data_IF_239121981006
#
_entry.id   IF_239121981006
#
_cell.length_a   1.000
_cell.length_b   1.000
_cell.length_c   1.000
_cell.angle_alpha   90.00
_cell.angle_beta   90.00
_cell.angle_gamma   90.00
#
_symmetry.space_group_name_H-M   'P 1'
#
loop_
_entity.id
_entity.type
_entity.pdbx_description
1 polymer ?
#
# COMPACT_ATOMS: atom_id res chain seq x y z
N UNK A 1 3.43 3.81 -2.68
CA UNK A 1 4.13 4.94 -2.45
C UNK A 1 4.37 5.60 -3.74
N UNK A 2 5.02 4.56 -4.47
CA UNK A 2 4.83 5.27 -5.96
C UNK A 2 4.11 4.61 -6.98
N UNK A 3 4.17 5.36 -7.79
CA UNK A 3 3.50 4.88 -9.47
C UNK A 3 3.97 3.41 -9.85
N UNK A 4 4.63 2.65 -9.51
CA UNK A 4 5.79 1.47 -10.48
C UNK A 4 6.30 1.59 -11.80
N UNK A 5 6.93 0.70 -12.18
CA UNK A 5 7.21 0.21 -13.40
C UNK A 5 6.30 -0.37 -14.11
N UNK A 6 5.79 -0.85 -15.31
CA UNK A 6 5.02 -2.16 -15.80
C UNK A 6 4.27 -2.46 -14.79
N UNK A 7 3.56 -1.97 -14.14
CA UNK A 7 2.23 -2.04 -13.10
C UNK A 7 0.92 -2.01 -14.22
N UNK A 8 0.80 -2.03 -15.37
CA UNK A 8 -0.38 -2.08 -16.22
C UNK A 8 0.21 -1.47 -17.95
N UNK A 9 -0.66 -1.48 -18.61
CA UNK A 9 -0.82 -1.59 -20.05
C UNK A 9 0.07 -0.38 -20.72
N UNK A 10 0.79 0.41 -21.19
CA UNK A 10 1.52 1.26 -21.89
C UNK A 10 1.71 2.53 -20.72
N UNK A 11 2.21 1.93 -19.42
CA UNK A 11 2.21 3.08 -18.23
C UNK A 11 3.25 3.72 -18.63
N UNK A 12 4.09 3.55 -19.46
CA UNK A 12 5.08 5.13 -19.79
C UNK A 12 4.80 5.94 -20.29
N UNK A 13 4.10 6.25 -20.94
CA UNK A 13 3.27 6.90 -21.60
C UNK A 13 2.51 8.18 -20.46
N UNK A 14 1.72 7.32 -18.91
CA UNK A 14 1.68 8.37 -18.32
C UNK A 14 2.45 8.22 -16.89
N UNK A 15 3.63 8.14 -17.26
CA UNK A 15 5.01 8.29 -16.35
C UNK A 15 5.47 9.97 -16.56
N UNK A 16 5.18 10.11 -15.43
CA UNK A 16 6.60 11.47 -15.27
C UNK A 16 8.13 11.12 -15.05
N UNK A 17 7.65 10.06 -14.18
CA UNK A 17 8.79 9.41 -13.75
C UNK A 17 8.93 8.32 -14.15
N UNK A 18 9.68 7.74 -15.39
CA UNK A 18 10.00 6.58 -15.72
C UNK A 18 11.31 5.69 -14.83
N UNK A 19 11.28 5.70 -13.51
CA UNK A 19 12.37 5.04 -13.31
C UNK A 19 12.27 4.71 -11.87
N UNK A 20 12.45 3.75 -11.14
CA UNK A 20 11.53 3.12 -10.07
C UNK A 20 12.10 3.82 -8.80
N UNK A 21 13.89 3.65 -8.74
CA UNK A 21 14.27 4.19 -8.21
C UNK A 21 14.12 6.02 -7.61
N UNK A 22 13.75 6.28 -8.86
CA UNK A 22 14.03 8.13 -9.07
C UNK A 22 12.53 8.46 -8.24
N UNK A 23 11.67 7.24 -8.54
CA UNK A 23 10.07 7.06 -7.90
C UNK A 23 10.54 7.23 -6.05
N UNK A 24 10.90 6.70 -6.00
CA UNK A 24 11.02 6.36 -4.33
C UNK A 24 12.44 7.22 -3.78
N UNK A 25 13.46 8.40 -4.72
CA UNK A 25 13.70 9.34 -4.16
C UNK A 25 12.88 10.31 -3.51
N UNK A 26 12.07 10.58 -4.88
CA UNK A 26 11.29 11.97 -4.65
C UNK A 26 9.89 11.68 -3.54
N UNK A 27 9.38 10.37 -3.43
CA UNK A 27 8.52 9.92 -2.45
C UNK A 27 9.71 10.61 -0.83
N UNK A 28 10.73 9.87 -1.02
CA UNK A 28 11.30 10.21 0.40
C UNK A 28 12.11 11.36 0.89
N UNK A 29 11.78 12.76 -0.54
CA UNK A 29 11.72 14.45 -0.10
C UNK A 29 10.43 14.74 0.66
N UNK A 30 9.61 14.37 -0.21
CA UNK A 30 7.48 14.76 0.45
C UNK A 30 7.70 13.89 1.94
N UNK A 31 8.15 12.29 1.89
CA UNK A 31 7.99 12.08 3.27
C UNK A 31 8.96 12.90 4.50
N UNK A 32 9.87 13.29 4.07
CA UNK A 32 10.91 13.79 4.74
C UNK A 32 10.76 15.62 5.36
N UNK A 33 9.34 15.57 4.65
CA UNK A 33 9.03 17.01 5.50
C UNK A 33 7.85 17.12 6.25
N UNK A 34 7.22 15.68 6.33
CA UNK A 34 6.51 15.25 7.27
C UNK A 34 7.17 15.86 8.52
N UNK A 35 6.12 16.54 9.97
CA UNK A 35 6.87 16.79 11.19
C UNK A 35 7.85 16.20 12.19
N UNK A 36 9.04 16.32 12.52
CA UNK A 36 9.49 15.29 13.25
C UNK A 36 8.83 14.44 14.42
N UNK A 37 7.71 15.52 15.11
CA UNK A 37 6.77 15.09 16.20
C UNK A 37 5.90 14.29 15.47
N UNK A 38 5.37 13.72 14.55
CA UNK A 38 4.51 13.01 14.29
C UNK A 38 5.31 11.59 13.41
N UNK A 39 4.67 10.06 14.11
CA UNK A 39 5.06 9.05 13.75
C UNK A 39 4.85 8.72 12.47
N UNK A 40 5.46 7.60 11.58
CA UNK A 40 5.03 7.45 10.39
C UNK A 40 5.27 5.91 10.47
N UNK A 41 3.75 5.10 10.09
CA UNK A 41 3.86 4.03 9.97
C UNK A 41 3.44 3.71 8.09
N UNK A 42 4.25 3.33 7.38
CA UNK A 42 4.24 2.74 6.10
C UNK A 42 3.92 0.87 6.23
N UNK A 43 3.47 0.97 5.22
CA UNK A 43 3.01 -0.44 4.45
C UNK A 43 3.04 -0.28 2.69
N UNK A 44 3.43 -0.93 2.08
CA UNK A 44 3.90 -1.03 0.63
C UNK A 44 2.00 -1.55 0.25
N UNK A 45 2.25 -1.23 -1.16
CA UNK A 45 0.88 -1.19 -2.01
C UNK A 45 1.16 -2.07 -3.34
N UNK A 46 0.09 -2.18 -3.95
CA UNK A 46 0.25 -3.14 -5.38
C UNK A 46 0.96 -2.39 -6.47
N UNK A 47 1.72 -0.85 -6.26
CA UNK A 47 2.65 -0.46 -7.01
C UNK A 47 3.57 -0.79 -7.06
N UNK A 48 4.07 -0.57 -4.92
CA UNK A 48 5.30 -0.58 -4.50
C UNK A 48 6.15 -2.07 -4.96
N UNK A 49 7.53 -1.64 -5.08
CA UNK A 49 8.73 -2.88 -4.70
C UNK A 49 8.68 -3.67 -4.61
N UNK A 50 7.50 -4.38 -4.30
CA UNK A 50 7.62 -6.08 -3.29
C UNK A 50 6.82 -6.96 -4.20
N UNK A 51 6.72 -8.02 -4.26
CA UNK A 51 6.08 -9.01 -4.68
C UNK A 51 4.48 -8.83 -4.61
N UNK A 52 3.56 -8.96 -5.82
CA UNK A 52 2.48 -8.94 -5.97
C UNK A 52 1.32 -9.59 -5.17
N UNK A 53 1.70 -10.79 -4.86
CA UNK A 53 0.45 -11.80 -4.13
C UNK A 53 1.04 -10.82 -2.30
N UNK A 54 -0.22 -11.39 -1.94
CA UNK A 54 -0.38 -11.23 -0.58
C UNK A 54 0.12 -12.91 0.20
N UNK A 55 0.73 -12.26 1.80
CA UNK A 55 1.12 -10.90 2.18
C UNK A 55 2.27 -10.48 1.41
N UNK A 56 2.21 -8.77 1.64
CA UNK A 56 3.20 -8.48 1.09
C UNK A 56 4.47 -8.12 2.01
N UNK A 57 5.79 -8.37 1.90
CA UNK A 57 6.65 -8.16 3.11
C UNK A 57 6.94 -6.54 2.83
N UNK A 58 7.48 -5.89 3.79
CA UNK A 58 7.91 -4.06 3.73
C UNK A 58 8.89 -4.22 2.77
N UNK A 59 8.27 -2.89 2.21
CA UNK A 59 9.46 -2.80 0.94
C UNK A 59 10.98 -2.85 0.81
N UNK A 60 11.58 -3.19 0.32
CA UNK A 60 12.97 -3.45 0.60
C UNK A 60 13.90 -1.95 0.43
N UNK A 61 14.86 -2.13 1.24
CA UNK A 61 16.46 -1.01 1.29
C UNK A 61 16.42 -0.93 -0.01
N UNK A 62 16.78 -1.80 -0.54
CA UNK A 62 17.50 -1.52 -1.87
C UNK A 62 16.43 -0.66 -2.94
N UNK A 63 15.15 -0.34 -2.46
CA UNK A 63 14.03 0.48 -3.65
C UNK A 63 13.86 1.74 -2.71
N UNK A 64 13.39 1.64 -1.39
CA UNK A 64 12.77 2.53 -0.77
C UNK A 64 13.72 2.27 1.00
N UNK A 65 15.19 2.52 0.21
CA UNK A 65 16.30 3.25 1.08
C UNK A 65 16.50 4.98 1.61
N UNK A 66 16.17 5.52 0.52
CA UNK A 66 16.06 6.73 0.52
C UNK A 66 14.76 7.20 1.47
N UNK A 67 14.00 6.28 1.31
CA UNK A 67 12.41 6.82 2.29
C UNK A 67 12.86 7.06 3.71
N UNK A 68 13.28 5.14 4.16
CA UNK A 68 14.25 5.23 5.23
C UNK A 68 15.04 6.06 5.79
N UNK A 69 15.88 6.94 5.19
CA UNK A 69 16.64 7.40 5.48
C UNK A 69 16.66 9.05 5.84
N UNK A 70 15.45 9.50 5.47
CA UNK A 70 14.81 10.36 4.83
C UNK A 70 14.29 11.15 6.63
N UNK A 71 13.76 10.40 7.39
CA UNK A 71 12.95 10.18 8.96
C UNK A 71 12.79 8.85 9.22
N UNK A 72 12.47 8.73 10.55
CA UNK A 72 11.91 7.56 11.48
C UNK A 72 10.76 7.24 10.91
N UNK A 73 10.47 5.76 10.68
CA UNK A 73 9.69 5.65 9.78
C UNK A 73 9.34 3.95 10.12
N UNK A 74 8.05 3.63 10.53
CA UNK A 74 7.80 2.49 10.81
C UNK A 74 7.25 1.64 9.50
N UNK A 75 8.00 0.90 9.09
CA UNK A 75 7.75 -0.19 7.60
C UNK A 75 7.66 -1.30 7.78
N UNK A 76 6.04 -1.81 7.37
CA UNK A 76 5.43 -3.08 7.69
C UNK A 76 4.93 -3.67 6.30
N UNK A 77 4.66 -4.86 6.09
CA UNK A 77 4.27 -5.87 5.35
C UNK A 77 2.49 -5.05 5.32
N UNK A 78 2.25 -5.49 4.04
CA UNK A 78 0.90 -5.67 3.96
C UNK A 78 0.16 -6.55 3.92
N UNK A 79 -0.77 -7.17 4.54
CA UNK A 79 -1.58 -6.30 5.59
C UNK A 79 -0.89 -6.18 6.88
N UNK A 80 -0.77 -5.46 7.72
CA UNK A 80 -0.48 -5.84 9.67
C UNK A 80 -1.76 -5.28 10.02
N UNK A 81 -1.05 -5.22 10.96
CA UNK A 81 -2.13 -4.55 12.42
C UNK A 81 -0.94 -3.70 13.79
N UNK A 82 -1.26 -2.74 13.89
CA UNK A 82 -1.24 -1.91 14.99
C UNK A 82 -1.59 -1.37 15.82
N UNK A 83 -1.54 -1.36 17.15
CA UNK A 83 -2.29 -0.97 18.61
C UNK A 83 -1.74 0.74 18.83
N UNK A 84 -2.43 1.13 18.85
CA UNK A 84 -2.27 2.69 19.24
C UNK A 84 -2.94 2.94 20.62
N UNK A 85 -2.43 3.54 21.71
CA UNK A 85 -3.33 4.04 22.64
C UNK A 85 -4.41 3.63 23.46
N UNK A 86 -4.26 1.63 23.28
CA UNK A 86 -5.79 0.83 23.15
C UNK A 86 -6.48 0.22 22.12
N UNK A 87 -6.48 1.30 21.20
CA UNK A 87 -7.08 1.16 19.80
C UNK A 87 -6.38 0.30 18.88
N UNK A 88 -6.69 -0.82 18.26
CA UNK A 88 -6.47 -1.64 17.50
C UNK A 88 -6.53 -1.04 15.74
N UNK A 89 -5.74 -1.17 14.93
CA UNK A 89 -5.73 -0.63 13.69
C UNK A 89 -5.02 -1.38 12.64
N UNK A 90 -6.06 -2.36 11.85
CA UNK A 90 -6.05 -3.14 10.51
C UNK A 90 -5.56 -2.08 9.65
N UNK A 91 -4.36 -2.78 8.88
CA UNK A 91 -3.65 -2.32 7.81
C UNK A 91 -3.38 -2.84 6.44
N UNK A 92 -4.32 -2.21 5.64
CA UNK A 92 -4.29 -3.19 4.47
C UNK A 92 -4.60 -2.25 2.95
N UNK A 93 -3.78 -2.35 2.07
CA UNK A 93 -3.82 -2.13 0.92
C UNK A 93 -4.91 -1.72 0.09
N UNK A 94 -5.86 -3.37 -0.20
CA UNK A 94 -7.23 -3.55 -0.59
C UNK A 94 -7.01 -4.32 -1.94
N UNK A 95 -5.76 -4.61 -2.06
CA UNK A 95 -5.55 -5.45 -3.50
C UNK A 95 -6.72 -6.32 -3.83
N UNK A 96 -7.28 -7.60 -3.23
CA UNK A 96 -8.46 -7.90 -2.63
C UNK A 96 -9.52 -7.93 -3.20
N UNK A 97 -9.76 -6.39 -3.03
CA UNK A 97 -11.33 -5.70 -3.25
C UNK A 97 -11.52 -5.79 -4.62
N UNK A 98 -11.05 -5.88 -5.80
CA UNK A 98 -10.79 -6.14 -7.17
C UNK A 98 -11.27 -7.68 -7.60
N UNK A 99 -11.07 -8.48 -6.19
CA UNK A 99 -11.38 -9.90 -6.76
C UNK A 99 -12.91 -9.88 -6.32
N UNK A 100 -12.82 -9.52 -5.15
CA UNK A 100 -14.68 -10.01 -5.03
C UNK A 100 -15.33 -9.12 -5.25
N UNK A 101 -15.24 -7.90 -6.03
CA UNK A 101 -15.83 -7.00 -6.92
C UNK A 101 -16.54 -7.57 -8.09
N UNK A 102 -15.04 -8.27 -9.04
CA UNK A 102 -15.40 -9.04 -9.93
C UNK A 102 -16.25 -10.41 -9.91
N UNK A 103 -16.08 -11.34 -8.81
CA UNK A 103 -16.43 -12.18 -8.20
C UNK A 103 -17.90 -12.38 -7.59
N UNK A 104 -18.27 -11.51 -6.54
CA UNK A 104 -19.04 -11.82 -5.89
C UNK A 104 -20.19 -10.68 -6.40
N UNK A 105 -21.50 -10.93 -6.66
CA UNK A 105 -22.53 -10.36 -7.34
C UNK A 105 -23.16 -9.45 -6.00
N UNK A 106 -23.87 -8.38 -6.14
CA UNK A 106 -24.15 -7.16 -5.81
C UNK A 106 -23.52 -5.83 -5.31
N UNK A 107 -21.91 -6.64 -5.44
CA UNK A 107 -21.25 -5.44 -4.89
C UNK A 107 -20.33 -4.36 -6.17
N UNK A 108 -20.48 -2.86 -6.01
CA UNK A 108 -20.29 -1.92 -6.63
C UNK A 108 -19.28 -1.14 -6.56
N UNK A 109 -17.89 -0.93 -7.23
CA UNK A 109 -17.28 -0.14 -7.37
C UNK A 109 -17.19 1.31 -6.62
N UNK A 110 -18.59 1.87 -6.61
CA UNK A 110 -19.01 3.18 -6.10
C UNK A 110 -19.44 3.15 -4.74
N UNK A 111 -19.25 2.02 -4.32
CA UNK A 111 -19.69 1.50 -2.74
C UNK A 111 -18.85 0.40 -2.08
N UNK A 112 -18.10 1.09 -1.95
CA UNK A 112 -16.27 0.21 -1.27
C UNK A 112 -16.70 -0.33 0.15
N UNK A 113 -17.60 0.62 0.87
CA UNK A 113 -17.65 0.50 2.05
C UNK A 113 -18.65 -1.69 2.13
N UNK A 114 -19.58 -1.49 1.28
CA UNK A 114 -20.71 -2.82 1.44
C UNK A 114 -19.02 -3.99 1.12
N UNK A 115 -18.26 -4.18 0.08
CA UNK A 115 -16.94 -4.79 0.57
C UNK A 115 -15.98 -5.09 1.71
N UNK A 116 -15.61 -3.94 2.25
CA UNK A 116 -14.88 -3.92 3.09
C UNK A 116 -15.38 -4.42 4.25
N UNK A 117 -17.03 -4.49 4.21
CA UNK A 117 -18.04 -4.92 5.69
C UNK A 117 -17.79 -6.45 5.10
N UNK A 118 -17.87 -6.74 3.90
CA UNK A 118 -17.79 -8.32 3.63
C UNK A 118 -16.56 -9.05 4.35
N UNK A 119 -15.26 -8.43 3.80
CA UNK A 119 -14.28 -8.41 4.63
C UNK A 119 -14.44 -9.03 6.08
N UNK A 120 -14.73 -7.51 6.46
CA UNK A 120 -14.62 -7.75 8.20
C UNK A 120 -15.62 -8.75 8.50
N UNK A 121 -16.85 -9.10 8.24
CA UNK A 121 -18.05 -10.38 8.29
C UNK A 121 -17.10 -12.01 8.04
N UNK A 122 -15.93 -11.72 6.93
CA UNK A 122 -15.58 -12.64 6.93
C UNK A 122 -14.90 -13.19 7.80
N UNK A 123 -14.11 -12.46 8.42
CA UNK A 123 -12.77 -12.59 9.24
C UNK A 123 -11.82 -12.97 8.35
N UNK A 124 -11.92 -12.24 6.74
CA UNK A 124 -10.77 -12.63 5.63
C UNK A 124 -10.40 -11.61 4.64
N UNK A 125 -9.33 -11.48 4.79
CA UNK A 125 -9.20 -10.22 3.77
C UNK A 125 -9.22 -10.41 2.19
N UNK A 126 -9.15 -11.62 1.97
CA UNK A 126 -8.97 -11.91 0.54
C UNK A 126 -10.18 -13.58 0.31
N UNK A 127 -11.37 -13.35 0.86
CA UNK A 127 -12.29 -14.48 0.88
C UNK A 127 -12.86 -14.58 -0.08
N UNK A 128 -12.73 -16.02 -0.91
CA UNK A 128 -13.03 -16.68 -1.86
C UNK A 128 -15.21 -16.55 -2.02
#
# INVERSE_FOLDING_TARGET
>A
LVDGIGVYPRQEVDLKVPDIYEQYRLAAKLVGEIPEHMEVVLIPGNHDAVRQALPQPAILKEFAGPVYDSRRIVSLGDPSEVRLEGVDFLLFHGTSLMDILSSAPGFDYQRPVEVMEYQLRARHLAPE
#
